data_IF_631074643920
#
_entry.id   IF_631074643920
#
_cell.length_a   1.000
_cell.length_b   1.000
_cell.length_c   1.000
_cell.angle_alpha   90.00
_cell.angle_beta   90.00
_cell.angle_gamma   90.00
#
_symmetry.space_group_name_H-M   'P 1'
#
loop_
_entity.id
_entity.type
_entity.pdbx_description
1 polymer ?
#
# COMPACT_ATOMS: atom_id res chain seq x y z
N UNK A 1 8.17 6.11 -20.45
CA UNK A 1 7.77 5.52 -19.65
C UNK A 1 8.98 4.69 -18.37
N UNK A 2 9.14 5.17 -16.44
CA UNK A 2 9.93 4.75 -16.32
C UNK A 2 9.48 3.94 -15.31
N UNK A 3 9.72 2.69 -15.32
CA UNK A 3 8.97 1.37 -14.33
C UNK A 3 9.72 1.35 -13.67
N UNK A 4 9.34 2.20 -12.04
CA UNK A 4 10.30 1.77 -10.61
C UNK A 4 9.40 0.77 -10.34
N UNK A 5 10.87 -0.12 -10.02
CA UNK A 5 10.91 -1.55 -8.64
C UNK A 5 10.34 -0.89 -7.64
N UNK A 6 9.76 -1.00 -6.61
CA UNK A 6 9.47 -0.56 -5.20
C UNK A 6 9.75 -1.51 -4.33
N UNK A 7 11.04 -1.38 -3.32
CA UNK A 7 10.87 -2.31 -2.12
C UNK A 7 10.53 -1.35 -1.22
N UNK A 8 9.61 -2.72 -0.69
CA UNK A 8 8.67 -2.18 0.77
C UNK A 8 9.48 -2.49 1.87
N UNK A 9 9.45 -1.09 2.72
CA UNK A 9 10.54 -1.50 3.97
C UNK A 9 9.15 -2.06 5.04
N UNK A 10 9.65 -3.09 5.32
CA UNK A 10 9.27 -3.73 6.26
C UNK A 10 9.01 -3.33 7.72
N UNK A 11 8.09 -2.60 8.49
CA UNK A 11 7.75 -2.64 9.48
C UNK A 11 6.98 -4.07 10.05
N UNK A 12 7.89 -4.39 10.18
CA UNK A 12 7.48 -5.78 11.38
C UNK A 12 6.46 -5.48 12.22
N UNK A 13 5.26 -5.25 11.79
CA UNK A 13 4.21 -5.32 13.40
C UNK A 13 4.70 -6.72 14.20
N UNK A 14 5.49 -6.39 15.59
CA UNK A 14 5.25 -7.49 16.11
C UNK A 14 4.45 -8.51 16.07
N UNK A 15 3.93 -9.65 16.01
CA UNK A 15 2.64 -10.46 15.77
C UNK A 15 3.37 -10.54 17.08
N UNK A 16 2.59 -10.09 18.32
CA UNK A 16 3.03 -10.55 19.68
C UNK A 16 2.34 -12.02 19.75
N UNK A 17 3.79 -12.97 19.43
CA UNK A 17 3.43 -14.21 19.56
C UNK A 17 3.57 -14.97 20.41
N UNK A 18 2.29 -15.13 20.74
CA UNK A 18 1.95 -16.15 22.16
C UNK A 18 1.76 -17.20 21.32
N UNK A 19 1.83 -18.46 21.51
CA UNK A 19 2.19 -19.54 21.14
C UNK A 19 0.25 -19.87 21.03
N UNK A 20 0.38 -20.42 19.98
CA UNK A 20 -1.40 -21.20 19.79
C UNK A 20 -0.89 -22.26 20.62
N UNK A 21 -2.00 -22.87 20.93
CA UNK A 21 -2.78 -24.26 21.29
C UNK A 21 -3.43 -25.36 20.22
N UNK A 22 -1.79 -25.96 19.48
CA UNK A 22 -2.39 -26.92 19.00
C UNK A 22 -2.94 -28.23 19.23
N UNK A 23 -3.94 -28.95 18.42
CA UNK A 23 -4.40 -30.50 18.98
C UNK A 23 -4.86 -31.55 18.12
N UNK A 24 -4.47 -32.27 18.51
CA UNK A 24 -4.00 -33.28 18.01
C UNK A 24 -4.81 -34.41 17.77
N UNK A 25 -5.12 -35.53 16.27
CA UNK A 25 -6.09 -35.64 16.18
C UNK A 25 -6.69 -36.22 17.71
N UNK A 26 -5.69 -37.25 18.48
CA UNK A 26 -6.05 -38.11 19.74
C UNK A 26 -6.02 -37.07 21.49
N UNK A 27 -6.32 -35.92 20.86
CA UNK A 27 -7.08 -34.84 21.63
C UNK A 27 -5.21 -34.35 22.79
N UNK A 28 -4.20 -34.76 22.41
CA UNK A 28 -3.12 -33.98 23.02
C UNK A 28 -2.92 -32.77 22.33
N UNK A 29 -2.02 -31.85 23.00
CA UNK A 29 -1.95 -30.61 22.91
C UNK A 29 -0.51 -29.98 22.62
N UNK A 30 -0.21 -29.11 22.22
CA UNK A 30 1.23 -28.17 22.54
C UNK A 30 0.79 -26.88 21.94
N UNK A 31 1.33 -26.19 22.77
CA UNK A 31 1.79 -25.04 22.70
C UNK A 31 3.12 -24.54 21.91
N UNK A 32 2.78 -23.52 20.57
CA UNK A 32 3.85 -23.71 19.84
C UNK A 32 3.70 -22.61 18.57
N UNK A 33 4.59 -21.96 18.27
CA UNK A 33 4.33 -20.94 17.23
C UNK A 33 4.87 -21.44 15.90
N UNK A 34 4.14 -21.47 14.38
CA UNK A 34 4.52 -21.83 13.27
C UNK A 34 5.77 -21.05 12.91
N UNK A 35 6.35 -21.66 12.63
CA UNK A 35 7.70 -21.33 11.59
C UNK A 35 7.57 -21.42 10.04
N UNK A 36 7.15 -22.50 9.48
CA UNK A 36 7.44 -22.48 8.35
C UNK A 36 6.22 -23.82 8.27
N UNK A 37 5.38 -23.89 6.80
CA UNK A 37 5.03 -25.05 6.37
C UNK A 37 5.27 -25.21 5.02
N UNK A 38 5.66 -26.54 4.50
CA UNK A 38 6.19 -26.89 3.43
C UNK A 38 4.33 -27.70 2.94
N UNK A 39 3.78 -27.06 2.29
CA UNK A 39 2.49 -27.85 1.66
C UNK A 39 2.71 -28.90 1.02
N UNK A 40 4.01 -28.81 -0.21
CA UNK A 40 4.44 -30.52 -0.70
C UNK A 40 4.50 -31.50 -0.06
N UNK A 41 5.42 -30.99 1.19
CA UNK A 41 4.89 -32.12 2.29
C UNK A 41 4.15 -32.87 3.35
N UNK A 42 3.42 -31.33 3.15
CA UNK A 42 2.76 -31.69 4.70
C UNK A 42 3.17 -31.52 5.46
N UNK A 43 4.47 -30.51 5.65
CA UNK A 43 5.41 -30.53 7.13
C UNK A 43 5.37 -29.07 7.43
N UNK A 44 4.61 -29.11 8.99
CA UNK A 44 4.90 -28.09 9.78
C UNK A 44 6.03 -27.87 10.47
N UNK A 45 7.10 -26.67 10.12
CA UNK A 45 7.81 -26.29 11.69
C UNK A 45 7.52 -25.45 13.05
N UNK A 46 7.26 -26.17 14.12
CA UNK A 46 6.61 -25.35 15.07
C UNK A 46 7.85 -25.27 15.59
N UNK A 47 7.85 -23.95 16.66
CA UNK A 47 8.63 -23.82 17.72
C UNK A 47 7.87 -23.65 19.01
N UNK A 48 8.43 -24.27 20.06
CA UNK A 48 7.83 -24.07 21.38
C UNK A 48 8.54 -23.12 22.24
N UNK A 49 7.75 -22.88 23.35
CA UNK A 49 7.80 -21.69 24.40
C UNK A 49 9.07 -21.43 24.57
N UNK A 50 9.80 -23.08 24.83
CA UNK A 50 11.36 -23.12 25.15
C UNK A 50 12.24 -23.03 24.04
N UNK A 51 11.76 -22.65 23.10
CA UNK A 51 12.51 -22.31 21.74
C UNK A 51 13.08 -23.21 20.97
N UNK A 52 12.44 -25.00 21.61
CA UNK A 52 12.90 -26.15 20.67
C UNK A 52 11.79 -26.04 19.56
N UNK A 53 12.88 -26.17 18.41
CA UNK A 53 12.11 -26.45 17.02
C UNK A 53 12.00 -27.85 17.04
N UNK A 54 10.83 -28.44 16.13
CA UNK A 54 10.32 -29.63 15.78
C UNK A 54 9.50 -29.65 14.25
N UNK A 55 9.83 -31.16 13.60
CA UNK A 55 8.85 -30.81 12.51
C UNK A 55 7.49 -32.12 12.18
N UNK A 56 6.51 -31.80 11.92
CA UNK A 56 5.56 -32.78 11.88
C UNK A 56 4.84 -33.04 11.20
N UNK A 57 3.93 -33.55 10.42
CA UNK A 57 3.10 -33.96 9.64
C UNK A 57 1.41 -33.08 9.99
N UNK A 58 1.20 -31.87 9.36
CA UNK A 58 -0.01 -31.33 9.61
C UNK A 58 -1.13 -32.19 9.80
N UNK A 59 -1.45 -33.45 9.37
CA UNK A 59 -2.38 -33.93 9.51
C UNK A 59 -2.79 -34.52 11.04
N UNK A 60 -1.48 -34.72 11.48
CA UNK A 60 -1.83 -35.30 13.20
C UNK A 60 -2.57 -34.07 13.83
N UNK A 61 -2.73 -33.14 13.44
CA UNK A 61 -3.78 -31.73 14.08
C UNK A 61 -5.09 -32.08 13.80
N UNK A 62 -5.93 -31.65 14.61
CA UNK A 62 -7.09 -31.30 14.67
C UNK A 62 -7.51 -30.41 12.69
N UNK A 63 -8.58 -30.79 12.72
CA UNK A 63 -9.07 -30.09 11.13
C UNK A 63 -8.76 -28.63 10.99
N UNK A 64 -9.55 -28.10 12.06
CA UNK A 64 -9.31 -26.66 12.60
C UNK A 64 -7.82 -25.84 12.73
N UNK A 65 -6.89 -26.94 12.95
CA UNK A 65 -5.46 -26.59 13.09
C UNK A 65 -4.94 -26.72 11.68
N UNK A 66 -5.08 -27.47 11.16
CA UNK A 66 -4.46 -27.89 10.05
C UNK A 66 -5.50 -26.41 9.26
N UNK A 67 -6.28 -26.36 8.95
CA UNK A 67 -6.90 -24.92 8.56
C UNK A 67 -5.71 -23.97 8.48
N UNK A 68 -5.45 -23.48 9.88
CA UNK A 68 -4.86 -22.64 10.15
C UNK A 68 -3.64 -22.43 9.97
N UNK A 69 -2.68 -23.54 10.01
CA UNK A 69 -1.64 -23.86 8.86
C UNK A 69 -1.22 -23.39 7.65
N UNK A 70 -2.89 -23.83 6.89
CA UNK A 70 -3.00 -23.27 5.10
C UNK A 70 -3.05 -21.99 5.10
N UNK A 71 -3.93 -21.44 6.35
CA UNK A 71 -3.89 -19.91 6.30
C UNK A 71 -2.76 -19.00 6.50
N UNK A 72 -2.04 -20.15 7.59
CA UNK A 72 -0.85 -19.60 8.10
C UNK A 72 0.32 -19.02 6.78
N UNK A 73 0.77 -20.29 5.32
CA UNK A 73 1.14 -20.29 4.51
C UNK A 73 0.37 -18.51 3.53
N UNK A 74 -0.79 -19.31 3.48
CA UNK A 74 -1.61 -18.46 2.76
C UNK A 74 -0.79 -16.88 3.06
N UNK A 75 -0.73 -16.42 4.37
CA UNK A 75 -0.74 -14.56 4.79
C UNK A 75 0.77 -15.05 4.70
N UNK A 76 1.31 -15.76 4.87
CA UNK A 76 3.59 -15.56 4.83
C UNK A 76 3.35 -15.37 3.09
N UNK A 77 2.67 -15.68 2.43
CA UNK A 77 2.83 -15.54 0.68
C UNK A 77 2.24 -14.16 0.33
N UNK A 78 1.11 -14.02 1.05
CA UNK A 78 0.84 -12.30 1.09
C UNK A 78 1.60 -11.26 1.13
N UNK A 79 2.51 -11.65 2.72
CA UNK A 79 3.47 -10.45 3.37
C UNK A 79 4.88 -10.60 2.41
N UNK A 80 5.00 -11.89 1.81
CA UNK A 80 6.49 -11.68 1.02
C UNK A 80 6.15 -10.84 -0.08
N UNK A 81 7.15 -10.01 -0.29
CA UNK A 81 6.95 -9.04 -1.70
C UNK A 81 7.66 -9.31 -2.93
N UNK A 82 8.31 -10.50 -3.03
CA UNK A 82 8.24 -10.95 -4.13
C UNK A 82 7.25 -11.80 -4.58
N UNK A 83 5.87 -12.31 -3.99
CA UNK A 83 4.87 -13.13 -4.27
C UNK A 83 3.54 -11.99 -4.07
N UNK A 84 3.48 -11.01 -3.67
CA UNK A 84 2.49 -10.20 -3.79
C UNK A 84 3.55 -9.04 -3.52
N UNK A 85 2.92 -7.96 -4.96
CA UNK A 85 3.58 -6.63 -4.76
C UNK A 85 2.52 -5.72 -5.81
N UNK A 86 3.04 -4.42 -5.64
CA UNK A 86 2.22 -3.28 -6.40
C UNK A 86 3.28 -3.07 -7.26
N UNK A 87 2.34 -2.22 -8.87
CA UNK A 87 3.42 -1.55 -9.59
C UNK A 87 2.89 -0.51 -9.29
N UNK A 88 3.55 0.73 -9.50
CA UNK A 88 2.58 2.36 -9.88
C UNK A 88 3.35 2.63 -11.30
N UNK A 89 1.92 3.12 -11.69
CA UNK A 89 2.19 3.93 -12.88
C UNK A 89 1.62 5.60 -12.82
N UNK A 90 1.98 6.82 -13.04
CA UNK A 90 1.67 8.07 -12.86
C UNK A 90 0.90 8.16 -14.18
N UNK A 91 -0.39 8.66 -14.46
CA UNK A 91 -1.12 8.93 -15.70
C UNK A 91 -1.20 10.21 -15.74
N UNK A 92 -0.96 11.35 -16.70
CA UNK A 92 -1.59 12.31 -16.74
C UNK A 92 -2.89 12.34 -17.97
N UNK A 93 -4.03 12.30 -17.38
CA UNK A 93 -5.33 12.44 -17.55
C UNK A 93 -6.35 13.14 -18.53
N UNK A 94 -5.44 14.73 -18.62
CA UNK A 94 -5.93 15.71 -18.53
C UNK A 94 -5.03 17.11 -18.45
N UNK A 95 -4.71 18.25 -19.57
CA UNK A 95 -3.76 18.98 -19.72
C UNK A 95 -4.55 20.28 -20.07
N UNK A 96 -4.62 21.22 -18.68
CA UNK A 96 -5.80 22.38 -18.31
C UNK A 96 -4.88 23.72 -18.92
N UNK A 97 -5.60 24.29 -20.08
CA UNK A 97 -4.62 25.63 -19.74
C UNK A 97 -6.25 26.68 -19.53
N UNK A 98 -5.91 27.75 -19.12
CA UNK A 98 -6.67 28.79 -19.01
C UNK A 98 -6.11 30.08 -19.18
N UNK A 99 -6.44 30.84 -19.76
CA UNK A 99 -6.12 32.11 -19.91
C UNK A 99 -6.51 33.40 -19.42
N UNK A 100 -6.28 34.08 -18.56
CA UNK A 100 -6.70 35.39 -18.17
C UNK A 100 -6.11 36.59 -18.90
N UNK A 101 -6.28 37.64 -18.45
CA UNK A 101 -5.61 39.19 -18.94
C UNK A 101 -4.34 39.47 -18.33
N UNK A 102 -4.65 38.76 -16.94
CA UNK A 102 -3.51 39.22 -15.71
C UNK A 102 -2.51 37.54 -15.32
N UNK A 103 -3.57 36.51 -15.64
CA UNK A 103 -2.48 35.02 -15.45
C UNK A 103 -2.99 34.17 -16.48
N UNK A 104 -1.79 33.51 -16.23
CA UNK A 104 -1.58 32.55 -17.48
C UNK A 104 -1.80 31.10 -16.20
N UNK A 105 -2.70 30.38 -16.16
CA UNK A 105 -2.89 29.14 -15.88
C UNK A 105 -2.92 27.94 -16.85
N UNK A 106 -2.48 26.75 -15.94
CA UNK A 106 -1.92 25.46 -16.81
C UNK A 106 -2.13 24.86 -15.51
N UNK A 107 -2.31 23.45 -15.89
CA UNK A 107 -2.69 22.18 -15.03
C UNK A 107 -2.23 20.98 -15.57
N UNK A 108 -2.59 19.67 -14.53
CA UNK A 108 -2.57 18.05 -15.03
C UNK A 108 -3.67 18.26 -14.12
N UNK A 109 -4.50 16.74 -14.83
CA UNK A 109 -5.34 16.24 -14.09
C UNK A 109 -4.47 14.86 -13.96
N UNK A 110 -3.89 14.09 -12.67
CA UNK A 110 -2.96 12.92 -13.13
C UNK A 110 -3.79 12.01 -11.83
N UNK A 111 -3.92 10.93 -12.56
CA UNK A 111 -3.94 9.85 -11.54
C UNK A 111 -2.93 8.90 -11.12
N UNK A 112 -2.93 8.00 -10.58
CA UNK A 112 -2.16 6.23 -10.64
C UNK A 112 -3.27 5.28 -11.05
N UNK A 113 -2.26 4.64 -11.87
CA UNK A 113 -2.68 3.28 -12.15
C UNK A 113 -2.05 2.47 -11.43
N UNK A 114 -2.53 0.86 -10.63
CA UNK A 114 -2.01 0.40 -9.55
C UNK A 114 -2.34 -0.76 -10.16
N UNK A 115 -1.51 -1.44 -10.45
CA UNK A 115 -0.87 -3.05 -10.90
C UNK A 115 -0.93 -3.89 -9.41
N UNK A 116 -1.95 -5.08 -9.42
CA UNK A 116 -1.67 -5.74 -8.18
C UNK A 116 -1.24 -6.84 -8.38
N UNK A 117 -0.37 -7.59 -8.38
CA UNK A 117 0.46 -8.70 -8.53
C UNK A 117 0.29 -9.80 -7.61
N UNK A 118 -0.52 -10.82 -7.97
CA UNK A 118 -0.06 -12.26 -7.47
C UNK A 118 0.29 -13.20 -7.61
N UNK A 119 2.03 -13.69 -7.18
CA UNK A 119 2.58 -14.79 -7.87
C UNK A 119 2.53 -15.79 -7.22
N UNK A 120 1.93 -15.91 -6.04
CA UNK A 120 1.83 -16.89 -4.94
C UNK A 120 0.60 -18.07 -5.50
N UNK A 121 1.10 -19.08 -5.00
CA UNK A 121 -0.01 -20.70 -5.85
C UNK A 121 -1.49 -19.65 -4.93
N UNK A 122 -1.61 -19.13 -4.09
CA UNK A 122 -2.71 -18.62 -2.99
C UNK A 122 -3.50 -17.36 -4.02
N UNK A 123 -4.98 -18.12 -3.58
CA UNK A 123 -5.47 -17.01 -4.03
C UNK A 123 -5.90 -16.04 -2.70
N UNK A 124 -6.01 -14.68 -2.76
CA UNK A 124 -6.82 -13.84 -1.70
C UNK A 124 -7.88 -13.40 -2.19
N UNK A 125 -8.81 -13.51 -1.69
CA UNK A 125 -10.38 -12.92 -1.33
C UNK A 125 -10.29 -11.78 -0.73
N UNK A 126 -11.63 -10.87 -0.88
CA UNK A 126 -11.69 -9.74 0.26
C UNK A 126 -10.38 -8.51 0.16
N UNK A 127 -9.99 -8.55 -1.00
CA UNK A 127 -8.69 -7.67 -0.91
C UNK A 127 -8.97 -6.20 -0.64
N UNK A 128 -8.49 -5.68 0.26
CA UNK A 128 -9.03 -4.08 0.17
C UNK A 128 -7.84 -2.99 0.43
N UNK A 129 -8.28 -2.39 -0.63
CA UNK A 129 -6.86 -1.36 -0.48
C UNK A 129 -7.75 -0.26 -0.50
N UNK A 130 -6.58 0.61 0.19
CA UNK A 130 -6.57 1.73 0.62
C UNK A 130 -5.72 2.74 0.07
N UNK A 131 -5.39 4.15 -0.32
CA UNK A 131 -4.48 5.00 -0.60
C UNK A 131 -4.04 6.57 -0.06
N UNK A 132 -3.82 7.36 -0.19
CA UNK A 132 -3.45 8.32 0.34
C UNK A 132 -2.40 8.61 -1.12
N UNK A 133 -3.25 10.16 -1.92
CA UNK A 133 -2.12 10.63 -2.85
C UNK A 133 -1.51 11.88 -2.07
N UNK A 134 -0.40 12.35 -2.18
CA UNK A 134 -0.08 13.82 -1.37
C UNK A 134 0.40 14.29 -2.40
N UNK A 135 0.07 15.78 -2.59
CA UNK A 135 0.69 16.64 -3.12
C UNK A 135 1.09 18.07 -2.24
N UNK A 136 1.67 19.28 -2.73
CA UNK A 136 1.54 20.89 -2.66
C UNK A 136 1.38 21.20 -3.07
N UNK A 137 0.28 22.34 -2.08
CA UNK A 137 -0.43 23.24 -2.85
C UNK A 137 0.22 24.61 -2.76
N UNK A 138 0.22 25.35 -3.54
CA UNK A 138 1.20 26.59 -3.45
C UNK A 138 -0.16 27.46 -3.95
N UNK A 139 -0.12 28.44 -2.57
CA UNK A 139 -0.70 29.91 -2.74
C UNK A 139 0.50 30.98 -2.35
N UNK A 140 -0.43 32.19 -3.34
CA UNK A 140 0.26 33.48 -3.26
C UNK A 140 -0.85 33.98 -2.26
N UNK A 141 -0.03 34.30 -0.73
CA UNK A 141 -0.98 35.20 -0.22
C UNK A 141 -0.62 36.78 -0.40
N UNK A 142 -1.90 37.54 -0.91
CA UNK A 142 -1.91 38.48 -1.25
C UNK A 142 -1.38 39.94 0.09
N UNK A 143 -1.79 39.56 1.11
CA UNK A 143 -1.68 40.43 2.54
C UNK A 143 -0.64 40.36 2.53
N UNK A 144 0.55 38.55 3.10
CA UNK A 144 1.91 39.01 3.22
C UNK A 144 2.34 39.11 2.28
N UNK A 145 2.17 39.30 1.06
CA UNK A 145 3.00 38.72 -0.05
C UNK A 145 3.83 38.15 -0.45
N UNK A 146 3.54 36.54 0.38
CA UNK A 146 4.24 35.24 0.43
C UNK A 146 3.65 34.28 -0.36
N UNK A 147 4.32 33.63 -0.90
CA UNK A 147 3.80 31.79 -1.32
C UNK A 147 3.97 31.29 0.25
N UNK A 148 2.65 30.38 -0.10
CA UNK A 148 2.20 29.51 1.45
C UNK A 148 2.22 28.02 0.44
N UNK A 149 3.37 27.48 1.24
CA UNK A 149 3.02 26.03 0.75
C UNK A 149 2.12 24.55 1.73
N UNK A 150 1.26 24.25 0.95
CA UNK A 150 0.74 23.09 2.11
C UNK A 150 0.39 22.22 1.37
N UNK A 151 0.87 20.89 2.87
CA UNK A 151 1.05 19.42 1.92
C UNK A 151 -0.91 18.90 2.04
N UNK A 152 -1.02 18.50 0.98
CA UNK A 152 -2.50 18.24 0.79
C UNK A 152 -2.82 16.51 0.59
N UNK A 153 -4.23 15.95 0.87
CA UNK A 153 -4.03 14.06 0.53
C UNK A 153 -5.61 14.19 -0.28
N UNK A 154 -5.31 13.37 -1.19
CA UNK A 154 -6.21 12.56 -1.73
C UNK A 154 -6.56 11.40 -1.06
N UNK A 155 -7.66 11.16 -0.58
CA UNK A 155 -8.02 9.36 -0.38
C UNK A 155 -8.96 8.78 -1.36
N UNK A 156 -8.38 7.44 -1.41
CA UNK A 156 -9.49 6.74 -1.73
C UNK A 156 -9.17 4.68 -1.64
N UNK A 157 -10.12 4.59 -2.06
CA UNK A 157 -10.53 2.81 -2.01
C UNK A 157 -10.45 2.27 -3.02
N UNK A 158 -10.15 1.04 -2.94
CA UNK A 158 -10.59 0.20 -3.91
C UNK A 158 -10.61 -1.82 -3.05
N UNK A 159 -11.37 -2.09 -3.45
CA UNK A 159 -11.72 -3.59 -3.59
C UNK A 159 -11.33 -5.03 -4.47
N UNK A 160 -11.25 -6.07 -4.00
CA UNK A 160 -10.54 -6.94 -4.76
C UNK A 160 -11.42 -7.98 -4.57
N UNK A 161 -12.82 -8.08 -4.94
CA UNK A 161 -13.17 -9.51 -4.70
C UNK A 161 -12.66 -10.94 -4.22
N UNK A 162 -11.58 -11.10 -5.56
CA UNK A 162 -11.02 -12.33 -5.77
C UNK A 162 -10.05 -11.95 -6.27
N UNK A 163 -8.62 -11.97 -6.27
CA UNK A 163 -7.55 -12.43 -7.02
C UNK A 163 -6.69 -13.84 -7.02
N UNK A 164 -6.71 -14.31 -7.87
CA UNK A 164 -6.65 -15.88 -8.50
C UNK A 164 -4.92 -15.78 -8.40
N UNK A 165 -4.51 -16.99 -7.99
CA UNK A 165 -3.20 -17.50 -7.93
C UNK A 165 -2.71 -17.07 -9.57
N UNK A 166 -1.47 -16.83 -9.07
CA UNK A 166 -0.37 -15.95 -10.64
C UNK A 166 -1.36 -15.17 -11.16
N UNK A 167 -1.91 -14.66 -10.60
CA UNK A 167 -3.02 -13.17 -11.99
C UNK A 167 -2.39 -12.04 -11.19
N UNK A 168 -3.08 -11.09 -11.95
CA UNK A 168 -2.83 -9.36 -11.81
C UNK A 168 -4.12 -8.84 -11.60
N UNK A 169 -4.52 -7.55 -11.20
CA UNK A 169 -5.33 -6.48 -11.44
C UNK A 169 -4.89 -5.04 -11.39
N UNK A 170 -5.61 -4.42 -12.34
CA UNK A 170 -5.76 -2.79 -12.78
C UNK A 170 -6.64 -2.07 -11.86
N UNK A 171 -6.09 -1.65 -11.71
CA UNK A 171 -7.23 0.24 -11.18
C UNK A 171 -6.79 1.25 -11.00
N UNK A 172 -7.39 2.27 -11.63
CA UNK A 172 -7.13 3.80 -11.53
C UNK A 172 -7.35 4.79 -10.14
N UNK A 173 -7.14 5.56 -9.75
CA UNK A 173 -6.80 5.72 -8.27
C UNK A 173 -7.92 7.39 -8.61
N UNK A 174 -8.28 8.01 -7.82
CA UNK A 174 -8.93 9.27 -7.80
C UNK A 174 -7.77 10.17 -8.65
N UNK A 175 -8.66 10.71 -9.58
CA UNK A 175 -7.97 11.94 -9.87
C UNK A 175 -7.56 13.25 -9.07
N UNK A 176 -6.33 14.30 -8.98
CA UNK A 176 -5.96 15.06 -8.23
C UNK A 176 -5.32 16.35 -9.74
N UNK A 177 -5.76 17.63 -9.66
CA UNK A 177 -5.52 18.35 -10.04
C UNK A 177 -3.95 19.55 -9.68
N UNK A 178 -3.60 19.28 -10.15
CA UNK A 178 -1.68 20.21 -10.18
C UNK A 178 -1.92 21.11 -11.04
N UNK A 179 -1.66 23.10 -10.63
CA UNK A 179 -2.25 23.61 -11.20
C UNK A 179 -0.78 24.57 -10.97
N UNK A 180 -0.55 25.31 -12.09
CA UNK A 180 0.87 26.24 -11.90
C UNK A 180 0.09 27.41 -12.60
N UNK A 181 0.39 28.62 -11.69
CA UNK A 181 -0.15 30.06 -12.31
C UNK A 181 0.87 30.65 -12.56
N UNK A 182 1.48 31.40 -13.55
CA UNK A 182 1.97 32.64 -14.01
C UNK A 182 1.57 33.91 -14.26
N UNK A 183 1.91 34.74 -13.24
CA UNK A 183 1.70 36.28 -13.60
C UNK A 183 2.22 36.80 -14.74
N UNK A 184 1.17 37.38 -15.72
CA UNK A 184 1.29 38.10 -16.72
C UNK A 184 2.57 39.12 -16.71
N UNK A 185 3.68 39.07 -17.50
CA UNK A 185 4.90 40.15 -17.47
C UNK A 185 4.29 41.38 -17.39
N UNK A 186 3.72 41.51 -18.68
CA UNK A 186 3.06 42.97 -19.19
C UNK A 186 2.11 43.69 -17.63
N UNK A 187 1.92 43.09 -16.34
CA UNK A 187 1.75 43.68 -15.59
C UNK A 187 2.76 43.39 -14.31
N UNK A 188 2.46 44.30 -13.31
CA UNK A 188 3.01 44.58 -12.05
C UNK A 188 2.31 44.33 -11.12
N UNK A 189 3.10 43.92 -9.90
CA UNK A 189 1.98 43.62 -8.46
C UNK A 189 2.61 45.12 -7.71
N UNK A 190 1.29 45.48 -7.71
CA UNK A 190 1.63 46.78 -6.39
C UNK A 190 2.22 46.70 -5.17
N UNK A 191 3.48 46.59 -5.15
CA UNK A 191 4.35 46.56 -3.60
C UNK A 191 4.80 45.32 -3.78
N UNK A 192 5.15 44.86 -4.62
CA UNK A 192 6.24 43.62 -5.30
C UNK A 192 5.59 42.18 -4.58
N UNK A 193 6.84 41.13 -4.83
CA UNK A 193 6.57 39.95 -4.75
C UNK A 193 6.77 38.97 -5.92
N UNK A 194 6.54 37.56 -5.94
CA UNK A 194 6.33 36.88 -7.23
C UNK A 194 5.01 35.72 -6.92
N UNK A 195 3.87 36.23 -8.05
CA UNK A 195 2.67 35.76 -7.33
C UNK A 195 2.16 34.22 -8.04
N UNK A 196 3.61 34.03 -9.31
CA UNK A 196 3.63 32.78 -10.08
C UNK A 196 3.31 31.46 -8.62
N UNK A 197 2.54 30.44 -9.16
CA UNK A 197 2.43 29.16 -7.59
C UNK A 197 2.75 28.11 -8.47
N UNK A 198 2.85 27.14 -7.85
CA UNK A 198 3.07 25.59 -8.96
C UNK A 198 3.02 24.57 -7.64
N UNK A 199 1.63 23.67 -7.75
CA UNK A 199 1.23 22.63 -7.17
C UNK A 199 2.67 21.45 -7.46
N UNK A 200 2.80 20.54 -6.69
CA UNK A 200 3.61 19.58 -6.93
C UNK A 200 3.03 18.41 -6.30
N UNK A 201 3.63 17.67 -7.61
CA UNK A 201 3.21 15.87 -6.57
C UNK A 201 4.24 15.38 -5.87
N UNK A 202 4.01 15.12 -4.19
CA UNK A 202 4.93 14.02 -3.85
C UNK A 202 4.44 12.49 -3.99
N UNK A 203 3.47 12.03 -3.92
CA UNK A 203 3.39 10.53 -4.74
C UNK A 203 2.19 9.80 -3.67
N UNK A 204 2.48 8.50 -3.68
CA UNK A 204 1.21 7.90 -2.98
C UNK A 204 1.29 6.86 -2.38
N UNK A 205 0.90 6.77 -1.43
CA UNK A 205 0.81 5.54 -0.15
C UNK A 205 -0.42 5.00 -0.36
N UNK A 206 0.43 3.41 -0.37
CA UNK A 206 -1.01 2.46 -0.76
C UNK A 206 -0.84 1.31 0.83
N UNK A 207 -1.95 1.15 1.59
CA UNK A 207 -2.16 -0.48 2.35
C UNK A 207 -3.27 -1.14 1.89
N UNK A 208 -2.46 -2.10 1.88
CA UNK A 208 -3.50 -3.51 0.94
C UNK A 208 -3.50 -4.65 2.65
N UNK A 209 -4.83 -5.16 2.31
CA UNK A 209 -5.20 -5.87 3.53
C UNK A 209 -6.01 -6.81 2.83
N UNK A 210 -5.38 -8.10 3.84
CA UNK A 210 -6.61 -9.31 3.42
C UNK A 210 -6.91 -9.92 4.66
N UNK A 211 -7.49 -10.62 4.79
CA UNK A 211 -8.12 -11.13 5.71
C UNK A 211 -7.99 -13.08 6.24
N UNK A 212 -7.61 -13.69 6.91
CA UNK A 212 -7.64 -15.30 6.89
C UNK A 212 -9.34 -15.50 7.76
N UNK A 213 -8.97 -16.87 8.27
CA UNK A 213 -10.32 -17.47 8.28
C UNK A 213 -10.55 -17.26 9.95
N UNK A 214 -9.94 -16.98 10.67
CA UNK A 214 -9.94 -16.49 11.66
C UNK A 214 -10.36 -14.75 12.14
N UNK A 215 -10.85 -13.91 10.83
CA UNK A 215 -10.89 -13.03 10.55
C UNK A 215 -9.89 -11.58 11.06
N UNK A 216 -9.09 -12.38 11.34
CA UNK A 216 -7.84 -11.37 11.62
C UNK A 216 -7.13 -10.81 10.18
N UNK A 217 -6.78 -9.76 10.46
CA UNK A 217 -6.37 -8.42 9.28
C UNK A 217 -4.54 -8.34 9.31
N UNK A 218 -4.31 -8.68 7.90
CA UNK A 218 -2.90 -8.70 7.34
C UNK A 218 -3.02 -7.21 6.60
N UNK A 219 -1.74 -6.69 6.92
CA UNK A 219 -2.08 -5.41 5.70
C UNK A 219 -0.37 -5.26 5.28
N UNK A 220 -0.03 -5.05 4.37
CA UNK A 220 0.94 -4.78 3.56
C UNK A 220 0.89 -3.02 3.25
N UNK A 221 2.12 -2.40 3.30
CA UNK A 221 1.98 -0.60 2.63
C UNK A 221 2.88 -0.44 1.91
N UNK A 222 2.74 0.09 0.72
CA UNK A 222 3.73 0.38 -0.49
C UNK A 222 3.31 1.82 -0.52
N UNK A 223 4.75 2.81 -0.86
CA UNK A 223 4.72 3.63 -1.40
C UNK A 223 5.88 3.90 -2.47
N UNK A 224 5.74 5.03 -3.22
CA UNK A 224 5.85 5.87 -4.20
C UNK A 224 6.17 7.32 -4.25
N UNK A 225 7.40 8.10 -3.42
CA UNK A 225 8.43 7.35 -3.07
C UNK A 225 8.32 6.37 -1.77
N UNK A 226 9.58 5.53 -1.27
CA UNK A 226 9.50 5.37 -0.05
C UNK A 226 9.45 6.34 1.06
N UNK A 227 10.11 7.31 1.00
CA UNK A 227 10.29 8.16 1.91
C UNK A 227 8.69 8.94 2.13
N UNK A 228 7.78 8.68 1.81
CA UNK A 228 6.32 9.30 2.25
C UNK A 228 5.83 8.72 2.91
N UNK A 229 6.51 7.54 3.90
CA UNK A 229 6.04 6.46 5.15
C UNK A 229 6.55 6.83 6.39
N UNK A 230 8.21 7.76 6.14
CA UNK A 230 8.66 8.54 7.11
C UNK A 230 8.00 9.97 7.25
N UNK A 231 7.75 10.54 6.55
CA UNK A 231 7.55 11.91 6.59
C UNK A 231 5.82 12.04 6.84
N UNK A 232 5.15 11.29 6.32
CA UNK A 232 3.63 11.51 6.01
C UNK A 232 3.04 10.44 7.61
N UNK A 233 1.67 10.56 8.11
CA UNK A 233 1.14 10.27 8.55
C UNK A 233 -0.30 9.55 7.83
N UNK A 234 -0.56 8.06 8.60
CA UNK A 234 -1.71 7.90 7.54
C UNK A 234 -3.35 8.57 8.51
#
# INVERSE_FOLDING_TARGET
>A
MKKFLIISILLLSVIDSHGRIFTSMDDRTVEAEIKSYDETSNIVELKRNNGKLFKVNANIFSKNDQLFIKDFAKIESFMDEKLFYLEFSEQIIERIKKEDTVYFASGEVISYEILVKNRSKYSFEDIVINYKIFYEDEEFNRDTRKKETRVESKRGNYSIQNLLSKTEKVFDTSEIVLMKTEFNSDYYLVGGGNPDTRDSLIGIWVKVSVKDTGKNIYTQNFSLPLSIQEKYTW
#
